data_IF_826404369018
#
_entry.id   IF_826404369018
#
_cell.length_a   1.000
_cell.length_b   1.000
_cell.length_c   1.000
_cell.angle_alpha   90.00
_cell.angle_beta   90.00
_cell.angle_gamma   90.00
#
_symmetry.space_group_name_H-M   'P 1'
#
loop_
_entity.id
_entity.type
_entity.pdbx_description
1 polymer ?
#
# COMPACT_ATOMS: atom_id res chain seq x y z
N UNK A 1 -50.18 -56.81 7.79
CA UNK A 1 -48.94 -57.59 8.38
C UNK A 1 -47.39 -58.10 7.56
N UNK A 2 -46.57 -57.91 8.38
CA UNK A 2 -45.50 -57.94 8.09
C UNK A 2 -44.47 -56.96 7.50
N UNK A 3 -43.72 -56.52 8.56
CA UNK A 3 -42.16 -55.54 8.65
C UNK A 3 -41.41 -56.29 8.69
N UNK A 4 -40.17 -56.24 7.71
CA UNK A 4 -39.43 -57.03 7.32
C UNK A 4 -37.98 -56.24 7.94
N UNK A 5 -37.22 -56.35 8.86
CA UNK A 5 -36.15 -55.86 9.41
C UNK A 5 -34.55 -56.10 8.42
N UNK A 6 -34.30 -55.10 8.10
CA UNK A 6 -33.03 -55.42 7.62
C UNK A 6 -31.60 -54.69 8.60
N UNK A 7 -31.03 -55.77 9.31
CA UNK A 7 -29.74 -55.52 10.14
C UNK A 7 -28.91 -54.81 8.78
N UNK A 8 -28.48 -53.82 9.14
CA UNK A 8 -26.68 -53.23 8.90
C UNK A 8 -25.82 -53.33 9.71
N UNK A 9 -24.97 -54.30 9.48
CA UNK A 9 -23.79 -54.13 10.19
C UNK A 9 -22.70 -53.22 10.40
N UNK A 10 -22.33 -51.93 10.98
CA UNK A 10 -21.90 -51.33 10.88
C UNK A 10 -20.11 -51.52 11.49
N UNK A 11 -19.69 -51.72 10.76
CA UNK A 11 -18.05 -52.14 10.91
C UNK A 11 -17.16 -50.84 11.31
N UNK A 12 -17.34 -50.91 12.47
CA UNK A 12 -16.33 -49.36 13.17
C UNK A 12 -14.93 -50.13 12.68
N UNK A 13 -14.03 -49.56 11.99
CA UNK A 13 -12.48 -49.75 11.27
C UNK A 13 -12.13 -48.31 12.14
N UNK A 14 -10.89 -48.97 13.52
CA UNK A 14 -10.47 -48.19 14.41
C UNK A 14 -8.89 -47.66 13.86
N UNK A 15 -8.92 -46.65 13.06
CA UNK A 15 -7.47 -46.20 12.33
C UNK A 15 -6.87 -45.94 13.78
N UNK A 16 -5.75 -45.82 14.33
CA UNK A 16 -4.77 -45.71 14.96
C UNK A 16 -3.64 -45.06 14.65
N UNK A 17 -4.21 -43.34 14.87
CA UNK A 17 -2.90 -42.64 14.39
C UNK A 17 -1.70 -42.66 14.35
N UNK A 18 -1.06 -43.57 13.57
CA UNK A 18 0.28 -43.67 14.24
C UNK A 18 1.25 -42.24 13.76
N UNK A 19 1.80 -41.76 14.99
CA UNK A 19 2.80 -40.35 14.74
C UNK A 19 3.66 -40.79 13.48
N UNK A 20 3.62 -40.57 12.66
CA UNK A 20 4.91 -40.78 11.38
C UNK A 20 6.17 -39.72 12.11
N UNK A 21 6.88 -40.12 11.75
CA UNK A 21 8.49 -39.49 12.52
C UNK A 21 8.65 -38.58 11.09
N UNK A 22 8.34 -37.37 10.44
CA UNK A 22 8.15 -36.77 9.68
C UNK A 22 9.81 -37.06 9.03
N UNK A 23 10.77 -37.24 9.44
CA UNK A 23 12.33 -37.27 9.14
C UNK A 23 13.40 -35.61 8.93
N UNK A 24 12.13 -34.55 9.50
CA UNK A 24 13.38 -33.65 10.07
C UNK A 24 13.99 -33.85 11.60
N UNK A 25 15.48 -33.59 11.07
CA UNK A 25 16.49 -32.93 11.83
C UNK A 25 15.88 -32.10 13.29
N UNK A 26 16.05 -31.92 14.66
CA UNK A 26 15.65 -31.32 15.54
C UNK A 26 15.84 -29.89 15.05
N UNK A 27 14.85 -29.12 15.35
CA UNK A 27 14.83 -27.96 15.07
C UNK A 27 16.20 -27.04 15.53
N UNK A 28 16.65 -26.13 15.32
CA UNK A 28 17.99 -25.79 15.53
C UNK A 28 17.54 -24.71 17.12
N UNK A 29 18.37 -25.35 18.16
CA UNK A 29 18.19 -24.70 19.78
C UNK A 29 17.79 -23.08 19.60
N UNK A 30 17.57 -22.67 20.19
CA UNK A 30 17.15 -21.15 19.98
C UNK A 30 19.05 -21.19 20.68
N UNK A 31 19.32 -20.02 19.79
CA UNK A 31 21.06 -19.76 20.03
C UNK A 31 20.99 -18.71 21.22
N UNK A 32 21.80 -18.99 21.76
CA UNK A 32 22.42 -17.80 23.10
C UNK A 32 21.93 -16.67 23.28
N UNK A 33 20.66 -16.09 24.23
CA UNK A 33 20.40 -14.74 24.45
C UNK A 33 21.21 -13.19 24.17
N UNK A 34 22.84 -13.70 24.32
CA UNK A 34 23.83 -12.58 24.28
C UNK A 34 23.73 -12.14 22.58
N UNK A 35 23.12 -12.61 21.70
CA UNK A 35 23.67 -12.02 19.84
C UNK A 35 22.58 -11.05 19.93
N UNK A 36 23.56 -10.00 19.34
CA UNK A 36 22.47 -8.87 18.90
C UNK A 36 21.41 -9.28 18.23
N UNK A 37 21.17 -10.56 17.15
CA UNK A 37 19.98 -10.84 16.74
C UNK A 37 19.54 -11.91 17.62
N UNK A 38 18.46 -12.34 17.74
CA UNK A 38 18.03 -13.17 18.78
C UNK A 38 16.68 -13.65 19.15
N UNK A 39 15.95 -14.43 19.40
CA UNK A 39 14.47 -14.97 20.02
C UNK A 39 14.23 -13.37 20.71
N UNK A 40 14.57 -13.05 21.64
CA UNK A 40 14.74 -11.77 22.52
C UNK A 40 14.32 -10.59 22.12
N UNK A 41 15.56 -10.41 21.35
CA UNK A 41 15.68 -9.57 20.24
C UNK A 41 15.79 -9.41 18.53
N UNK A 42 14.67 -9.93 18.12
CA UNK A 42 14.26 -9.87 16.54
C UNK A 42 14.89 -8.28 16.00
N UNK A 43 15.44 -8.47 14.75
CA UNK A 43 15.24 -7.56 13.90
C UNK A 43 13.86 -7.19 13.34
N UNK A 44 13.79 -5.74 14.32
CA UNK A 44 12.11 -5.10 14.18
C UNK A 44 11.88 -4.42 13.07
N UNK A 45 10.63 -4.87 12.33
CA UNK A 45 10.15 -4.37 10.67
C UNK A 45 9.37 -3.06 10.81
N UNK A 46 8.56 -3.00 12.54
CA UNK A 46 7.42 -2.19 12.83
C UNK A 46 6.23 -2.81 12.55
N UNK A 47 5.64 -1.95 12.26
CA UNK A 47 3.88 -2.46 12.15
C UNK A 47 3.96 -3.01 10.66
N UNK A 48 3.34 -4.28 10.69
CA UNK A 48 2.34 -4.72 9.36
C UNK A 48 0.90 -3.99 8.71
N UNK A 49 1.03 -3.67 8.03
CA UNK A 49 -0.53 -3.80 7.37
C UNK A 49 -0.97 -5.14 6.63
N UNK A 50 -2.00 -4.65 6.97
CA UNK A 50 -2.87 -6.11 6.69
C UNK A 50 -3.39 -6.47 5.39
N UNK A 51 -3.20 -7.66 4.57
CA UNK A 51 -3.25 -7.95 3.30
C UNK A 51 -1.85 -7.24 2.41
N UNK A 52 -1.18 -6.45 3.38
CA UNK A 52 -0.21 -6.30 2.37
C UNK A 52 1.20 -7.05 2.70
N UNK A 53 1.93 -8.43 1.64
CA UNK A 53 3.02 -9.16 1.86
C UNK A 53 4.14 -8.11 1.91
N UNK A 54 5.17 -8.06 3.30
CA UNK A 54 6.21 -8.19 3.53
C UNK A 54 7.21 -8.68 2.87
N UNK A 55 8.29 -8.04 2.33
CA UNK A 55 9.75 -9.61 1.88
C UNK A 55 11.06 -8.90 2.69
N UNK A 56 11.23 -10.05 3.41
CA UNK A 56 12.27 -10.03 4.23
C UNK A 56 13.37 -11.28 3.70
N UNK A 57 14.95 -11.42 4.75
CA UNK A 57 15.62 -12.23 4.12
C UNK A 57 16.58 -13.13 5.07
N UNK A 58 16.51 -14.12 5.67
CA UNK A 58 16.49 -15.03 6.83
C UNK A 58 18.10 -14.73 6.15
N UNK A 59 19.34 -14.39 7.10
CA UNK A 59 20.73 -14.27 6.82
C UNK A 59 21.66 -14.91 8.20
N UNK A 60 22.74 -14.52 8.30
CA UNK A 60 23.32 -14.91 9.68
C UNK A 60 23.44 -14.04 10.68
N UNK A 61 22.98 -12.77 10.08
CA UNK A 61 23.28 -11.92 11.37
C UNK A 61 21.50 -11.24 11.74
N UNK A 62 21.25 -12.03 10.75
CA UNK A 62 19.31 -11.27 10.96
C UNK A 62 18.35 -12.87 10.76
N UNK A 63 18.21 -13.96 11.84
CA UNK A 63 18.00 -14.61 11.62
C UNK A 63 16.73 -15.04 12.90
N UNK A 64 15.99 -13.94 13.17
CA UNK A 64 14.96 -13.35 13.96
C UNK A 64 14.57 -12.65 13.08
N UNK A 65 13.39 -12.13 12.39
CA UNK A 65 12.08 -10.89 11.55
C UNK A 65 11.04 -11.05 12.32
N UNK A 66 10.88 -9.78 12.98
CA UNK A 66 9.27 -9.04 13.51
C UNK A 66 8.64 -8.17 13.43
N UNK A 67 7.16 -8.44 13.14
CA UNK A 67 6.64 -7.22 12.87
C UNK A 67 5.54 -7.29 13.79
N UNK A 68 5.08 -6.17 13.89
CA UNK A 68 3.71 -5.85 14.76
C UNK A 68 2.35 -6.03 14.30
N UNK A 69 1.44 -5.55 14.74
CA UNK A 69 -0.05 -5.49 14.55
C UNK A 69 -0.84 -5.22 15.50
N UNK A 70 -1.88 -4.38 15.53
CA UNK A 70 -2.93 -3.83 15.85
C UNK A 70 -4.61 -4.66 16.14
N UNK A 71 -5.24 -5.22 17.16
CA UNK A 71 -6.63 -5.29 16.58
C UNK A 71 -7.34 -4.22 17.61
N UNK A 72 -8.41 -3.86 17.13
CA UNK A 72 -9.09 -3.03 18.48
C UNK A 72 -10.33 -3.26 18.48
N UNK A 73 -10.77 -4.66 18.21
CA UNK A 73 -12.09 -5.31 18.49
C UNK A 73 -11.44 -7.30 18.59
N UNK A 74 -12.28 -8.14 18.72
CA UNK A 74 -12.09 -9.46 17.95
C UNK A 74 -12.31 -9.67 16.72
N UNK A 75 -10.94 -10.01 16.17
CA UNK A 75 -10.79 -11.00 14.77
C UNK A 75 -10.49 -11.63 14.46
N UNK A 76 -10.30 -12.73 13.20
CA UNK A 76 -9.78 -13.80 13.04
C UNK A 76 -8.87 -13.25 11.95
N UNK A 77 -7.31 -13.95 12.28
CA UNK A 77 -6.11 -13.24 11.65
C UNK A 77 -5.80 -14.06 11.28
N UNK A 78 -4.95 -14.80 10.17
CA UNK A 78 -4.65 -15.42 9.34
C UNK A 78 -2.73 -14.98 9.18
N UNK A 79 -1.72 -15.39 9.37
CA UNK A 79 -0.67 -15.49 9.11
C UNK A 79 0.32 -16.45 8.16
N UNK A 80 0.86 -15.66 7.16
CA UNK A 80 1.53 -16.84 6.32
C UNK A 80 2.90 -16.41 6.12
N UNK A 81 3.65 -17.41 5.91
CA UNK A 81 4.65 -17.18 5.17
C UNK A 81 4.69 -17.59 3.92
N UNK A 82 5.68 -17.29 2.83
CA UNK A 82 5.49 -17.44 1.15
C UNK A 82 7.12 -17.34 0.61
N UNK A 83 7.32 -17.65 -0.96
CA UNK A 83 7.94 -17.37 -1.49
C UNK A 83 8.25 -16.31 -1.81
N UNK A 84 9.56 -15.41 -1.88
CA UNK A 84 9.38 -13.91 -1.88
C UNK A 84 9.62 -13.47 -3.44
N UNK A 85 9.93 -14.34 -4.11
CA UNK A 85 10.39 -14.68 -5.90
C UNK A 85 10.20 -15.79 -6.06
N UNK A 86 8.91 -15.78 -7.15
CA UNK A 86 9.11 -17.15 -7.75
C UNK A 86 10.43 -17.91 -8.51
N UNK A 87 10.20 -19.39 -8.09
CA UNK A 87 11.83 -20.06 -8.57
C UNK A 87 13.04 -19.58 -7.66
N UNK A 88 13.12 -19.16 -6.73
CA UNK A 88 14.07 -19.27 -5.08
C UNK A 88 13.71 -20.25 -4.72
N UNK A 89 15.30 -20.49 -3.95
CA UNK A 89 15.43 -21.06 -3.08
C UNK A 89 14.12 -21.33 -2.16
N UNK A 90 13.53 -22.62 -2.21
CA UNK A 90 12.65 -22.64 -0.70
C UNK A 90 13.60 -22.21 0.75
N UNK A 91 12.84 -21.29 1.70
CA UNK A 91 12.97 -20.93 2.66
C UNK A 91 12.09 -21.87 3.81
N UNK A 92 12.92 -22.56 4.43
CA UNK A 92 12.04 -23.34 5.94
C UNK A 92 11.79 -22.44 7.09
N UNK A 93 10.92 -21.49 6.89
CA UNK A 93 10.38 -20.59 8.28
C UNK A 93 9.82 -21.57 9.35
N UNK A 94 9.51 -20.60 10.48
CA UNK A 94 8.49 -21.03 11.54
C UNK A 94 8.27 -19.83 11.88
N UNK A 95 6.69 -19.73 12.19
CA UNK A 95 6.21 -18.57 12.43
C UNK A 95 5.89 -18.96 14.02
N UNK A 96 5.88 -17.97 14.87
CA UNK A 96 5.08 -17.32 16.48
C UNK A 96 4.26 -16.15 16.27
N UNK A 97 3.46 -15.92 16.74
CA UNK A 97 2.53 -14.89 17.38
C UNK A 97 2.78 -14.71 18.64
N UNK A 98 3.10 -13.37 19.22
CA UNK A 98 3.40 -12.81 20.54
C UNK A 98 2.03 -11.87 20.17
N UNK A 99 1.54 -12.13 21.89
CA UNK A 99 0.66 -10.76 22.39
C UNK A 99 1.66 -9.62 23.77
N UNK A 100 1.67 -8.36 23.50
CA UNK A 100 1.93 -7.75 24.05
C UNK A 100 0.99 -7.49 24.88
N UNK A 101 1.84 -6.93 26.37
CA UNK A 101 1.37 -7.14 27.65
C UNK A 101 2.25 -6.03 28.89
N UNK A 102 1.64 -5.38 29.87
CA UNK A 102 2.31 -4.52 30.66
C UNK A 102 3.64 -4.65 31.07
N UNK A 103 4.30 -6.16 30.81
CA UNK A 103 5.68 -6.70 30.85
C UNK A 103 6.37 -6.73 29.69
N UNK A 104 5.98 -6.31 28.42
CA UNK A 104 6.26 -6.72 27.08
C UNK A 104 5.47 -8.04 26.62
N UNK A 105 6.74 -8.60 25.34
CA UNK A 105 5.97 -9.59 24.47
C UNK A 105 5.31 -10.78 24.79
N UNK A 106 6.16 -10.95 26.32
CA UNK A 106 5.62 -12.67 26.67
C UNK A 106 5.80 -13.56 26.56
N UNK A 107 5.29 -14.90 26.76
CA UNK A 107 5.29 -15.81 26.01
C UNK A 107 4.19 -15.78 24.60
N UNK A 108 4.99 -16.84 23.77
CA UNK A 108 4.04 -16.83 22.28
C UNK A 108 2.56 -17.38 22.80
N UNK A 109 1.48 -16.30 22.07
CA UNK A 109 0.22 -17.10 21.93
C UNK A 109 0.35 -18.49 20.97
N UNK A 110 1.24 -18.52 19.82
CA UNK A 110 1.31 -19.70 18.49
C UNK A 110 2.48 -20.07 17.99
N UNK A 111 2.58 -21.09 18.08
CA UNK A 111 3.65 -21.50 16.85
C UNK A 111 3.32 -22.42 15.50
N UNK A 112 3.84 -22.09 14.43
CA UNK A 112 3.85 -22.91 13.27
C UNK A 112 5.11 -23.08 12.80
N UNK A 113 5.65 -24.42 12.56
CA UNK A 113 7.02 -24.84 11.36
C UNK A 113 6.33 -24.91 10.10
N UNK A 114 5.47 -25.75 9.93
CA UNK A 114 4.91 -26.01 8.62
C UNK A 114 3.60 -25.84 8.38
N UNK A 115 2.51 -25.36 7.52
CA UNK A 115 1.56 -26.28 6.56
C UNK A 115 1.31 -26.60 5.63
N UNK A 116 0.36 -27.84 5.97
CA UNK A 116 0.11 -28.20 4.42
C UNK A 116 1.37 -29.11 3.68
N UNK A 117 2.00 -30.00 4.29
CA UNK A 117 3.60 -30.50 4.05
C UNK A 117 4.39 -29.45 3.11
N UNK A 118 4.33 -28.18 3.56
CA UNK A 118 5.40 -27.01 2.62
C UNK A 118 6.11 -27.15 4.08
N UNK A 119 7.06 -26.27 3.07
CA UNK A 119 8.35 -25.85 4.58
C UNK A 119 7.86 -24.14 4.71
N UNK A 120 6.55 -23.73 4.84
CA UNK A 120 6.20 -22.29 5.03
C UNK A 120 5.28 -22.50 6.18
N UNK A 121 5.09 -21.92 6.82
CA UNK A 121 4.16 -21.46 8.07
C UNK A 121 2.65 -21.04 7.56
N UNK A 122 2.13 -21.69 8.36
CA UNK A 122 0.56 -20.68 8.36
C UNK A 122 -0.04 -20.94 10.11
N UNK A 123 -0.49 -19.87 10.59
CA UNK A 123 -0.98 -19.26 11.59
C UNK A 123 -2.55 -19.14 11.55
N UNK A 124 -3.86 -19.96 12.23
CA UNK A 124 -5.45 -18.66 11.79
C UNK A 124 -5.41 -18.63 13.19
N UNK A 125 -6.10 -18.21 13.87
CA UNK A 125 -6.13 -17.89 15.13
C UNK A 125 -7.34 -16.15 14.96
N UNK A 126 -8.67 -17.09 15.93
CA UNK A 126 -9.53 -15.73 16.52
C UNK A 126 -9.06 -14.64 17.80
N UNK A 127 -8.88 -14.02 17.50
CA UNK A 127 -7.98 -12.80 18.17
C UNK A 127 -8.71 -11.43 19.27
N UNK A 128 -8.19 -11.62 20.31
CA UNK A 128 -9.39 -9.88 20.42
C UNK A 128 -8.07 -8.49 20.54
N UNK A 129 -8.70 -7.67 20.62
CA UNK A 129 -8.18 -6.30 20.61
C UNK A 129 -6.63 -6.62 21.39
N UNK A 130 -6.14 -5.57 21.28
CA UNK A 130 -4.48 -5.70 21.72
C UNK A 130 -3.43 -5.27 20.48
N UNK A 131 -1.98 -5.51 20.85
CA UNK A 131 -1.52 -5.40 19.97
C UNK A 131 -0.26 -6.92 19.67
N UNK A 132 -0.03 -7.36 18.98
CA UNK A 132 0.29 -8.43 18.54
C UNK A 132 1.48 -8.32 17.76
N UNK A 133 2.37 -9.52 17.75
CA UNK A 133 3.98 -9.09 17.02
C UNK A 133 4.16 -11.03 16.49
N UNK A 134 4.11 -10.96 15.08
CA UNK A 134 4.16 -11.95 14.01
C UNK A 134 5.78 -12.01 14.03
N UNK A 135 6.47 -13.40 14.40
CA UNK A 135 7.92 -13.38 14.51
C UNK A 135 8.78 -14.46 13.41
N UNK A 136 9.27 -14.53 12.82
CA UNK A 136 9.51 -15.21 11.87
C UNK A 136 11.15 -15.72 11.64
N UNK A 137 11.60 -17.41 12.03
CA UNK A 137 12.82 -17.60 11.86
C UNK A 137 13.02 -18.87 10.69
N UNK A 138 14.27 -18.98 10.67
CA UNK A 138 14.47 -20.10 9.98
C UNK A 138 14.39 -21.33 11.17
N UNK A 139 14.00 -22.63 10.32
CA UNK A 139 13.68 -24.11 10.79
C UNK A 139 15.58 -24.31 11.07
N UNK A 140 15.99 -24.03 10.38
CA UNK A 140 17.44 -24.69 10.79
C UNK A 140 18.15 -23.74 9.57
N UNK A 141 19.70 -23.18 10.24
CA UNK A 141 21.19 -22.58 9.62
C UNK A 141 21.30 -22.72 8.17
N UNK A 142 20.57 -23.80 7.24
CA UNK A 142 20.58 -24.46 6.12
C UNK A 142 19.37 -23.53 5.12
N UNK A 143 18.72 -23.38 5.64
CA UNK A 143 17.16 -23.16 4.88
C UNK A 143 17.30 -21.73 4.63
N UNK A 144 18.09 -20.86 5.30
CA UNK A 144 18.06 -19.14 5.28
C UNK A 144 17.64 -18.47 3.76
N UNK A 145 17.29 -17.89 3.70
CA UNK A 145 16.78 -16.84 2.23
C UNK A 145 15.63 -15.75 2.41
N UNK A 146 15.29 -15.86 1.25
CA UNK A 146 14.52 -14.86 1.11
C UNK A 146 13.25 -15.36 1.32
N UNK A 147 12.37 -14.43 2.18
CA UNK A 147 10.58 -15.15 2.34
C UNK A 147 10.03 -13.64 2.18
N UNK A 148 8.49 -14.18 2.07
CA UNK A 148 7.36 -13.16 2.17
C UNK A 148 6.34 -13.70 3.62
N UNK A 149 6.43 -12.38 4.41
CA UNK A 149 4.92 -12.64 5.52
C UNK A 149 3.88 -11.65 5.33
N UNK A 150 2.88 -12.50 5.09
CA UNK A 150 1.18 -11.67 4.93
C UNK A 150 0.50 -11.61 6.08
N UNK A 151 0.00 -10.82 6.99
CA UNK A 151 -1.38 -11.28 7.52
C UNK A 151 -2.52 -10.43 7.32
N UNK A 152 -2.94 -11.26 6.82
CA UNK A 152 -4.74 -11.00 7.21
C UNK A 152 -5.78 -11.44 7.74
N UNK A 153 -6.65 -10.25 7.91
CA UNK A 153 -7.81 -10.03 9.00
C UNK A 153 -9.06 -10.11 8.79
N UNK A 154 -9.99 -10.69 9.12
CA UNK A 154 -11.21 -10.85 9.15
C UNK A 154 -12.27 -10.80 10.21
N UNK A 155 -13.05 -9.43 9.98
CA UNK A 155 -13.57 -8.92 11.56
C UNK A 155 -13.71 -7.26 11.97
N UNK A 156 -14.56 -7.46 13.07
CA UNK A 156 -14.05 -6.10 13.52
C UNK A 156 -12.94 -5.45 14.25
N UNK A 157 -11.98 -6.42 14.70
CA UNK A 157 -10.79 -6.00 14.81
C UNK A 157 -9.45 -5.30 14.01
N UNK A 158 -10.49 -5.71 12.81
CA UNK A 158 -9.13 -5.15 11.84
C UNK A 158 -9.39 -3.91 10.57
N UNK A 159 -10.39 -3.11 11.49
CA UNK A 159 -10.58 -1.76 10.99
C UNK A 159 -9.79 -1.25 11.42
N UNK A 160 -9.10 -0.29 10.87
CA UNK A 160 -8.37 0.97 11.23
C UNK A 160 -9.19 1.77 11.88
N UNK A 161 -9.27 2.14 13.04
CA UNK A 161 -10.00 3.20 13.42
C UNK A 161 -9.95 4.63 12.52
N UNK A 162 -11.19 4.36 11.74
CA UNK A 162 -11.45 5.93 10.47
C UNK A 162 -11.85 7.01 11.40
N UNK A 163 -11.37 8.37 10.88
CA UNK A 163 -10.85 9.36 11.77
C UNK A 163 -9.52 9.32 11.80
N UNK A 164 -8.73 8.57 11.84
CA UNK A 164 -6.90 8.91 12.10
C UNK A 164 -6.44 9.03 11.03
N UNK A 165 -5.76 10.47 10.87
CA UNK A 165 -5.04 11.07 10.43
C UNK A 165 -4.12 9.80 9.50
N UNK A 166 -4.24 9.52 7.79
CA UNK A 166 -3.03 8.68 7.49
C UNK A 166 -1.49 8.82 7.70
N UNK A 167 -1.10 10.17 7.86
CA UNK A 167 -0.14 10.49 8.33
C UNK A 167 0.19 10.57 9.79
N UNK A 168 -0.26 10.40 10.96
CA UNK A 168 -0.05 10.50 12.15
C UNK A 168 -0.88 11.46 12.71
N UNK A 169 -0.27 12.13 13.64
CA UNK A 169 -0.66 13.10 14.75
C UNK A 169 0.40 14.51 14.98
N UNK A 170 1.57 14.34 14.36
CA UNK A 170 2.85 15.37 14.17
C UNK A 170 3.56 15.09 12.61
N UNK A 171 3.91 15.88 12.57
CA UNK A 171 4.45 15.59 10.64
C UNK A 171 5.71 14.54 11.00
N UNK A 172 6.49 14.47 12.61
CA UNK A 172 7.73 13.31 13.00
C UNK A 172 7.30 12.02 12.45
N UNK A 173 5.57 11.59 12.93
CA UNK A 173 5.11 10.15 12.93
C UNK A 173 5.42 9.97 11.43
N UNK A 174 5.25 10.83 10.57
CA UNK A 174 5.63 10.49 8.60
C UNK A 174 6.96 9.31 8.47
N UNK A 175 8.02 9.75 9.60
CA UNK A 175 9.25 9.27 9.10
C UNK A 175 9.40 7.54 9.76
N UNK A 176 8.09 7.44 10.53
CA UNK A 176 8.01 6.04 11.15
C UNK A 176 6.91 5.45 11.20
N UNK A 177 5.71 5.80 9.87
CA UNK A 177 4.41 5.24 9.59
C UNK A 177 4.78 4.27 8.73
N UNK A 178 4.42 3.14 9.16
CA UNK A 178 4.54 1.91 8.02
C UNK A 178 4.03 1.91 7.13
N UNK A 179 2.44 2.55 7.03
CA UNK A 179 1.63 2.63 5.59
C UNK A 179 2.59 3.77 4.56
N UNK A 180 3.77 4.31 4.89
CA UNK A 180 4.05 5.56 4.25
C UNK A 180 5.44 5.47 3.41
N UNK A 181 5.98 5.04 2.99
CA UNK A 181 7.06 5.26 2.18
C UNK A 181 7.70 6.74 1.34
N UNK A 182 8.76 7.00 2.03
CA UNK A 182 9.58 8.67 1.70
C UNK A 182 10.36 8.02 0.64
N UNK A 183 9.83 8.75 -0.66
CA UNK A 183 10.32 8.17 -2.11
C UNK A 183 11.51 9.34 -2.03
N UNK A 184 11.61 10.30 -1.58
CA UNK A 184 12.87 11.28 -1.63
C UNK A 184 12.50 12.84 -0.39
N UNK A 185 13.52 13.14 -0.33
CA UNK A 185 13.47 13.87 0.64
C UNK A 185 14.64 15.36 0.06
N UNK A 186 13.97 16.67 -0.39
CA UNK A 186 14.70 17.56 -0.61
C UNK A 186 14.90 18.85 0.28
N UNK A 187 16.00 19.39 0.14
CA UNK A 187 16.19 21.07 0.31
C UNK A 187 15.75 21.89 -0.66
N UNK A 188 14.43 22.93 -0.54
CA UNK A 188 14.21 23.55 -1.29
C UNK A 188 14.60 24.97 -1.05
N UNK A 189 15.71 26.07 -2.01
CA UNK A 189 16.17 27.02 -1.79
C UNK A 189 15.39 27.20 -3.08
N UNK A 190 16.39 28.99 -3.14
CA UNK A 190 16.18 30.28 -3.95
C UNK A 190 16.70 29.74 -5.75
N UNK A 191 17.89 28.98 -5.29
CA UNK A 191 18.95 28.36 -5.67
C UNK A 191 18.32 26.76 -6.77
N UNK A 192 17.45 26.01 -5.85
CA UNK A 192 16.57 24.57 -6.33
C UNK A 192 15.01 25.26 -6.56
N UNK A 193 14.32 26.16 -6.40
CA UNK A 193 13.00 26.21 -6.71
C UNK A 193 12.39 26.06 -7.82
N UNK A 194 13.29 26.28 -8.78
CA UNK A 194 12.96 26.04 -10.48
C UNK A 194 13.24 24.51 -10.32
N UNK A 195 13.60 23.93 -9.65
CA UNK A 195 13.40 22.20 -9.73
C UNK A 195 12.37 21.64 -9.38
N UNK A 196 11.67 22.34 -8.82
CA UNK A 196 9.98 22.06 -8.61
C UNK A 196 8.69 22.12 -10.21
N UNK A 197 7.99 21.55 -10.33
CA UNK A 197 7.21 22.04 -10.89
C UNK A 197 6.28 23.57 -10.63
N UNK A 198 5.69 23.81 -11.86
CA UNK A 198 4.47 25.08 -11.61
C UNK A 198 3.79 25.23 -10.94
N UNK A 199 3.25 23.73 -10.97
CA UNK A 199 2.05 23.10 -9.89
C UNK A 199 2.45 23.14 -8.09
N UNK A 200 3.82 22.43 -8.18
CA UNK A 200 4.16 22.28 -6.92
C UNK A 200 4.82 23.63 -6.21
N UNK A 201 5.04 24.35 -7.15
CA UNK A 201 5.53 25.72 -6.73
C UNK A 201 4.25 26.46 -5.74
N UNK A 202 3.39 26.37 -6.74
CA UNK A 202 1.80 26.69 -5.98
C UNK A 202 1.36 26.00 -4.69
N UNK A 203 1.80 24.44 -4.66
CA UNK A 203 1.64 23.86 -2.94
C UNK A 203 2.28 24.73 -2.41
N UNK A 204 3.96 24.72 -2.75
CA UNK A 204 4.45 25.56 -1.58
C UNK A 204 3.89 27.03 -1.05
N UNK A 205 3.49 27.54 -2.19
CA UNK A 205 2.66 29.36 -1.73
C UNK A 205 1.83 28.72 -0.57
N UNK A 206 0.25 27.47 -0.88
CA UNK A 206 -0.29 27.69 0.07
C UNK A 206 0.38 26.81 0.82
N UNK A 207 1.40 26.00 1.18
CA UNK A 207 2.00 25.66 2.54
C UNK A 207 2.27 26.97 3.32
N UNK A 208 2.80 27.69 2.77
CA UNK A 208 3.42 28.88 3.84
C UNK A 208 2.33 29.70 3.94
N UNK A 209 1.25 29.63 3.47
CA UNK A 209 0.04 30.46 3.90
C UNK A 209 -0.78 29.77 5.25
N UNK A 210 0.34 29.20 5.53
CA UNK A 210 -0.78 28.23 6.91
C UNK A 210 -0.23 28.76 7.86
N UNK A 211 0.76 29.92 7.93
CA UNK A 211 1.36 30.39 9.20
C UNK A 211 0.43 31.65 9.26
N UNK A 212 0.94 32.83 9.65
CA UNK A 212 0.67 34.27 9.66
C UNK A 212 0.76 35.37 8.15
N UNK A 213 1.26 34.43 7.09
CA UNK A 213 2.14 34.54 6.29
C UNK A 213 0.97 34.64 4.56
N UNK A 214 -0.29 34.72 4.83
CA UNK A 214 -1.45 34.95 4.29
C UNK A 214 -1.22 35.75 2.88
N UNK A 215 -0.62 36.58 3.31
CA UNK A 215 -0.24 37.79 1.79
C UNK A 215 0.84 37.31 0.88
N UNK A 216 1.35 36.11 1.24
CA UNK A 216 2.36 35.77 -0.20
C UNK A 216 1.35 35.37 -1.27
N UNK A 217 2.21 35.68 -2.56
CA UNK A 217 1.55 34.90 -4.35
C UNK A 217 2.15 34.37 -4.79
N UNK A 218 3.50 34.34 -4.56
CA UNK A 218 4.12 33.43 -5.48
C UNK A 218 5.62 32.80 -4.83
N UNK A 219 5.91 31.63 -5.41
CA UNK A 219 6.98 30.59 -4.46
C UNK A 219 8.19 31.27 -4.23
N UNK A 220 8.60 32.43 -4.70
CA UNK A 220 10.00 33.21 -4.63
C UNK A 220 9.83 33.79 -3.32
N UNK A 221 8.76 34.85 -3.37
CA UNK A 221 7.94 35.26 -1.90
C UNK A 221 7.82 34.46 -1.02
N UNK A 222 7.36 33.59 -1.21
CA UNK A 222 7.01 32.20 0.14
C UNK A 222 8.60 32.31 0.90
N UNK A 223 9.55 31.01 0.30
CA UNK A 223 10.91 31.49 0.31
C UNK A 223 11.47 32.84 1.09
N UNK A 224 11.22 33.97 0.56
CA UNK A 224 12.33 34.78 0.93
C UNK A 224 11.19 35.06 2.76
N UNK A 225 10.03 34.75 2.94
CA UNK A 225 9.46 34.52 4.54
C UNK A 225 9.75 33.39 5.60
N UNK A 226 10.25 32.20 4.81
CA UNK A 226 10.59 30.92 5.94
C UNK A 226 11.96 31.10 6.65
N UNK A 227 11.92 30.42 7.53
CA UNK A 227 13.70 30.94 8.33
C UNK A 227 14.56 30.10 7.24
N UNK A 228 15.57 30.88 7.35
CA UNK A 228 16.87 30.64 6.36
C UNK A 228 16.54 30.78 4.92
N UNK A 229 15.36 30.96 4.10
CA UNK A 229 15.25 30.57 3.19
C UNK A 229 15.05 29.39 2.64
N UNK A 230 14.64 28.19 3.56
CA UNK A 230 15.07 26.92 3.08
C UNK A 230 13.27 26.43 3.55
N UNK A 231 13.24 24.98 2.98
CA UNK A 231 12.07 24.48 3.24
C UNK A 231 12.02 23.07 2.71
N UNK A 232 11.76 21.94 3.83
CA UNK A 232 11.96 20.64 3.82
C UNK A 232 10.92 20.00 2.73
N UNK A 233 11.27 19.66 1.62
CA UNK A 233 9.96 19.22 1.10
C UNK A 233 10.03 17.21 0.84
N UNK A 234 9.18 16.99 0.70
CA UNK A 234 8.79 14.83 0.95
C UNK A 234 8.50 14.63 0.04
N UNK A 235 8.68 13.73 -0.81
CA UNK A 235 7.21 12.46 -1.33
C UNK A 235 7.21 11.65 -0.72
N UNK A 236 6.22 11.46 -0.94
CA UNK A 236 5.48 9.90 0.14
C UNK A 236 5.06 9.12 -0.87
N UNK A 237 4.81 8.09 -0.55
CA UNK A 237 3.41 7.33 -1.47
C UNK A 237 3.25 6.31 0.13
N UNK A 238 1.74 5.90 -0.16
CA UNK A 238 1.14 4.96 0.51
C UNK A 238 0.74 3.46 -0.18
N UNK A 239 1.42 2.88 -0.33
CA UNK A 239 1.78 1.71 -1.06
C UNK A 239 0.24 0.80 -1.04
N UNK A 240 -0.17 0.60 -0.18
CA UNK A 240 -1.94 0.44 -0.03
C UNK A 240 -2.76 0.66 -0.52
N UNK A 241 -2.98 1.83 -0.78
CA UNK A 241 -3.55 2.90 -1.69
C UNK A 241 -3.29 3.05 -2.60
N UNK A 242 -2.02 3.08 -3.09
CA UNK A 242 -1.10 3.69 -4.03
C UNK A 242 -1.58 5.15 -4.35
N UNK A 243 -1.40 5.87 -3.28
CA UNK A 243 -1.75 7.32 -3.16
C UNK A 243 0.05 7.76 -2.95
N UNK A 244 -0.10 9.31 -4.09
CA UNK A 244 1.60 9.40 -3.87
C UNK A 244 1.03 11.03 -3.17
N UNK A 245 1.72 11.69 -2.03
CA UNK A 245 1.75 13.02 -1.48
C UNK A 245 2.99 13.69 -1.42
N UNK A 246 3.14 14.95 -1.38
CA UNK A 246 4.14 15.95 -0.87
C UNK A 246 3.83 16.85 -0.18
N UNK A 247 5.16 16.57 1.11
CA UNK A 247 4.87 17.63 2.34
C UNK A 247 5.70 18.82 2.11
N UNK A 248 5.47 19.31 2.53
CA UNK A 248 6.40 21.07 2.32
C UNK A 248 6.20 21.29 3.78
N UNK A 249 7.51 21.48 4.46
CA UNK A 249 7.56 21.80 5.86
C UNK A 249 8.65 22.99 6.20
N UNK A 250 8.67 23.56 6.97
CA UNK A 250 9.31 24.62 6.78
C UNK A 250 9.19 25.78 8.53
N UNK A 251 10.74 26.16 8.56
CA UNK A 251 10.89 26.84 10.02
C UNK A 251 10.16 28.16 9.70
N UNK A 252 9.38 28.56 11.21
CA UNK A 252 8.80 29.91 11.68
C UNK A 252 9.46 30.34 13.00
N UNK A 253 10.51 30.52 13.54
CA UNK A 253 10.92 31.29 14.54
C UNK A 253 11.50 29.70 15.52
N UNK A 254 10.56 29.42 16.43
CA UNK A 254 10.63 27.89 17.07
C UNK A 254 9.35 27.15 16.96
N UNK A 255 8.89 27.19 15.65
CA UNK A 255 7.62 26.25 15.34
C UNK A 255 8.15 26.44 14.10
N UNK A 256 7.04 25.09 13.42
CA UNK A 256 7.25 24.31 12.20
C UNK A 256 5.64 24.75 11.67
N UNK A 257 5.73 25.31 10.26
CA UNK A 257 4.59 25.22 9.40
C UNK A 257 4.23 24.55 8.48
N UNK A 258 3.59 24.35 7.27
CA UNK A 258 3.27 23.86 6.38
C UNK A 258 2.05 23.20 6.23
N UNK A 259 2.27 22.07 5.01
CA UNK A 259 1.12 21.33 4.20
C UNK A 259 1.54 20.45 3.77
N UNK A 260 0.88 18.98 3.55
CA UNK A 260 0.51 17.80 2.98
C UNK A 260 -0.31 18.07 1.43
N UNK A 261 0.09 17.46 0.69
CA UNK A 261 -1.07 17.76 -0.61
C UNK A 261 -1.06 16.41 -1.39
N UNK A 262 -2.39 15.97 -1.77
CA UNK A 262 -2.14 14.59 -2.60
C UNK A 262 -1.31 15.21 -4.12
N UNK A 263 -0.64 14.74 -4.46
CA UNK A 263 0.56 14.44 -5.33
C UNK A 263 -0.14 15.05 -7.16
N UNK A 264 -1.79 14.14 -7.19
CA UNK A 264 -1.88 14.41 -8.70
C UNK A 264 -2.94 15.43 -8.54
N UNK A 265 -3.69 15.72 -7.33
CA UNK A 265 -4.53 16.52 -7.53
C UNK A 265 -4.38 18.02 -6.77
N UNK A 266 -4.16 17.68 -6.51
CA UNK A 266 -3.46 19.48 -5.72
C UNK A 266 -4.28 19.97 -4.50
N UNK A 267 -5.15 18.98 -4.02
CA UNK A 267 -5.72 19.62 -2.52
C UNK A 267 -5.22 19.09 -1.71
N UNK A 268 -4.66 20.07 -0.91
CA UNK A 268 -4.46 20.22 0.70
C UNK A 268 -5.19 18.70 1.18
N UNK A 269 -4.49 17.89 1.72
CA UNK A 269 -4.71 17.05 2.94
C UNK A 269 -4.71 17.23 4.22
N UNK A 270 -3.85 17.85 5.01
CA UNK A 270 -3.43 18.58 6.15
C UNK A 270 -2.65 19.67 6.26
N UNK A 271 -2.74 20.61 6.72
CA UNK A 271 -1.80 21.43 7.50
C UNK A 271 -0.68 20.86 8.80
N UNK A 272 0.29 21.54 8.12
CA UNK A 272 1.18 21.37 9.71
C UNK A 272 1.20 22.73 9.77
N UNK A 273 1.23 22.71 12.10
CA UNK A 273 1.14 24.07 12.96
C UNK A 273 1.95 23.49 14.25
N UNK A 274 3.22 24.11 14.29
CA UNK A 274 4.34 23.69 15.35
C UNK A 274 4.82 22.23 15.12
N UNK A 275 4.51 21.56 14.45
CA UNK A 275 4.77 20.03 13.67
C UNK A 275 3.49 19.77 14.03
N UNK A 276 2.33 19.73 14.44
CA UNK A 276 1.29 19.05 14.68
C UNK A 276 0.35 19.18 13.18
N UNK A 277 -0.30 17.97 13.29
CA UNK A 277 -1.34 18.02 11.89
C UNK A 277 -2.62 18.21 12.40
N UNK A 278 -2.87 18.86 11.72
CA UNK A 278 -4.45 19.61 11.71
C UNK A 278 -5.57 19.32 10.25
N UNK A 279 -6.99 19.37 10.50
CA UNK A 279 -7.79 19.05 9.55
C UNK A 279 -7.31 17.96 8.54
N UNK A 280 -7.14 16.85 9.14
CA UNK A 280 -6.38 15.68 8.13
C UNK A 280 -7.51 15.01 7.42
N UNK A 281 -7.54 15.03 6.20
CA UNK A 281 -8.74 14.35 5.32
C UNK A 281 -8.47 13.17 4.52
N UNK A 282 -7.15 12.67 4.74
CA UNK A 282 -6.88 11.10 4.15
C UNK A 282 -6.66 10.28 5.59
N UNK A 283 -7.48 8.66 5.38
CA UNK A 283 -7.43 7.89 6.42
C UNK A 283 -6.46 6.95 5.33
N UNK A 284 -6.44 5.81 5.86
CA UNK A 284 -6.42 4.44 5.69
C UNK A 284 -7.10 3.65 4.63
N UNK A 285 -6.52 3.58 3.56
CA UNK A 285 -7.63 3.02 2.59
C UNK A 285 -6.51 2.04 1.28
N UNK A 286 -7.52 1.13 0.72
CA UNK A 286 -7.45 -0.07 0.27
C UNK A 286 -7.79 0.72 -1.17
N UNK A 287 -6.62 0.56 -2.53
CA UNK A 287 -6.70 0.29 -3.58
C UNK A 287 -7.72 -0.67 -4.66
N UNK A 288 -8.69 -0.45 -4.90
CA UNK A 288 -9.84 -1.84 -5.75
C UNK A 288 -8.67 -1.72 -7.36
N UNK A 289 -8.04 -0.78 -7.54
CA UNK A 289 -7.01 -0.74 -9.12
C UNK A 289 -5.68 -2.03 -8.28
N UNK A 290 -5.66 -2.83 -9.41
CA UNK A 290 -4.28 -3.68 -9.06
C UNK A 290 -3.47 -3.09 -9.61
N UNK A 291 -1.93 -3.76 -9.28
CA UNK A 291 -0.68 -2.70 -10.03
C UNK A 291 -0.32 -2.31 -11.03
N UNK A 292 -1.23 -3.23 -12.20
CA UNK A 292 -0.71 -2.80 -13.52
C UNK A 292 -1.77 -2.55 -14.03
N UNK A 293 -1.95 -2.45 -15.81
CA UNK A 293 -2.85 -2.82 -16.55
C UNK A 293 -3.29 -3.63 -16.88
N UNK A 294 -2.20 -4.26 -17.36
CA UNK A 294 -2.28 -6.12 -17.61
C UNK A 294 -2.82 -6.60 -16.38
N UNK A 295 -2.48 -6.28 -14.80
CA UNK A 295 -3.18 -6.81 -14.16
C UNK A 295 -4.24 -6.54 -13.75
N UNK A 296 -5.31 -5.20 -14.23
CA UNK A 296 -6.46 -4.73 -14.50
C UNK A 296 -7.45 -5.20 -15.41
N UNK A 297 -6.75 -5.90 -16.57
CA UNK A 297 -7.25 -6.55 -17.62
C UNK A 297 -7.64 -7.98 -17.67
N UNK A 298 -7.17 -8.82 -16.60
CA UNK A 298 -7.11 -10.06 -15.97
C UNK A 298 -7.77 -10.12 -14.49
N UNK A 299 -7.95 -8.82 -13.86
CA UNK A 299 -8.60 -8.89 -12.59
C UNK A 299 -9.82 -10.34 -12.70
N UNK A 300 -10.31 -10.65 -11.97
CA UNK A 300 -11.55 -11.47 -11.90
C UNK A 300 -12.44 -10.10 -10.70
N UNK A 301 -12.41 -9.14 -9.82
CA UNK A 301 -13.04 -8.49 -9.49
C UNK A 301 -14.07 -7.53 -10.65
N UNK A 302 -12.73 -7.22 -11.33
CA UNK A 302 -13.16 -6.27 -12.57
C UNK A 302 -13.79 -7.28 -13.72
N UNK A 303 -14.62 -6.39 -14.03
CA UNK A 303 -15.73 -7.37 -15.62
C UNK A 303 -15.67 -6.37 -16.21
N UNK A 304 -14.96 -6.63 -17.39
CA UNK A 304 -15.15 -5.44 -18.97
C UNK A 304 -16.59 -4.97 -19.06
N UNK A 305 -16.86 -4.22 -19.38
CA UNK A 305 -18.63 -3.78 -19.92
C UNK A 305 -18.24 -3.37 -21.55
N UNK A 306 -17.32 -2.76 -21.85
CA UNK A 306 -16.84 -2.14 -22.98
C UNK A 306 -15.65 -2.26 -23.58
N UNK A 307 -15.30 -2.34 -24.77
CA UNK A 307 -13.43 -1.76 -25.30
C UNK A 307 -13.82 -1.59 -26.56
N UNK A 308 -12.87 -0.46 -27.11
CA UNK A 308 -13.11 0.28 -28.36
C UNK A 308 -11.61 0.79 -28.71
N UNK A 309 -11.41 0.74 -29.54
CA UNK A 309 -10.15 1.78 -30.26
C UNK A 309 -10.92 2.90 -31.13
N UNK A 310 -10.62 4.00 -30.31
CA UNK A 310 -10.74 5.64 -31.12
C UNK A 310 -9.89 5.87 -32.19
N UNK A 311 -10.42 6.19 -33.05
CA UNK A 311 -9.40 7.02 -34.33
C UNK A 311 -9.30 7.87 -34.73
N UNK A 312 -10.85 9.00 -34.29
CA UNK A 312 -11.05 9.89 -34.76
C UNK A 312 -11.91 10.99 -33.86
N UNK A 313 -11.89 12.00 -33.85
CA UNK A 313 -12.65 13.09 -32.56
C UNK A 313 -14.42 12.98 -32.56
N UNK A 314 -14.14 12.52 -33.25
CA UNK A 314 -16.50 12.76 -33.69
C UNK A 314 -16.84 11.21 -32.70
N UNK A 315 -15.79 10.33 -32.30
CA UNK A 315 -16.66 9.02 -32.05
C UNK A 315 -16.17 9.46 -30.30
N UNK A 316 -15.61 10.09 -30.04
CA UNK A 316 -15.78 10.65 -28.78
C UNK A 316 -17.05 11.87 -28.43
N UNK A 317 -17.90 12.08 -27.59
CA UNK A 317 -18.87 13.10 -27.14
C UNK A 317 -18.90 12.86 -25.82
N UNK A 318 -19.74 14.06 -25.48
CA UNK A 318 -20.20 14.54 -23.89
C UNK A 318 -18.93 14.13 -22.51
N UNK A 319 -19.03 13.73 -22.26
CA UNK A 319 -18.59 13.48 -20.72
C UNK A 319 -16.98 12.61 -21.20
N UNK A 320 -17.13 11.48 -22.61
CA UNK A 320 -15.78 10.93 -22.54
C UNK A 320 -15.03 11.60 -23.38
N UNK A 321 -15.55 12.49 -23.91
CA UNK A 321 -15.15 13.13 -24.69
C UNK A 321 -13.96 14.17 -23.95
N UNK A 322 -14.47 14.72 -22.60
CA UNK A 322 -13.73 15.67 -21.89
C UNK A 322 -12.81 14.69 -21.09
N UNK A 323 -12.82 14.17 -20.64
CA UNK A 323 -12.12 12.63 -20.14
C UNK A 323 -10.70 12.39 -21.31
N UNK A 324 -11.36 11.83 -22.14
CA UNK A 324 -10.48 11.86 -23.11
C UNK A 324 -9.16 13.24 -23.28
N UNK A 325 -9.88 13.98 -23.10
CA UNK A 325 -9.20 15.68 -23.55
C UNK A 325 -7.89 15.55 -22.33
N UNK A 326 -8.90 15.20 -21.14
CA UNK A 326 -7.94 15.46 -20.07
C UNK A 326 -6.84 14.49 -19.78
N UNK A 327 -7.42 13.28 -20.39
CA UNK A 327 -6.15 11.92 -20.83
C UNK A 327 -4.77 12.85 -21.63
N UNK A 328 -5.23 13.26 -22.60
CA UNK A 328 -4.31 13.77 -23.80
C UNK A 328 -3.65 14.62 -23.20
N UNK A 329 -4.26 16.17 -22.32
CA UNK A 329 -3.44 17.42 -21.57
C UNK A 329 -2.68 16.79 -20.52
N UNK A 330 -2.71 15.40 -20.32
CA UNK A 330 -1.78 15.17 -19.07
C UNK A 330 -0.53 14.50 -19.44
N UNK A 331 -0.67 13.98 -20.76
CA UNK A 331 0.58 13.67 -21.76
C UNK A 331 1.27 14.90 -22.41
N UNK A 332 0.42 15.34 -22.84
CA UNK A 332 0.70 16.51 -23.36
C UNK A 332 0.57 17.64 -23.26
N UNK A 333 0.62 18.82 -21.91
CA UNK A 333 0.09 19.83 -22.04
C UNK A 333 -0.45 20.24 -22.61
N UNK A 334 0.14 20.58 -23.48
CA UNK A 334 -0.42 22.15 -24.89
C UNK A 334 -0.83 21.50 -25.86
N UNK A 335 -1.64 20.36 -25.73
CA UNK A 335 -3.15 19.69 -26.61
C UNK A 335 -4.31 20.03 -26.39
N UNK A 336 -4.89 20.94 -26.95
CA UNK A 336 -5.96 22.03 -26.70
C UNK A 336 -7.52 21.13 -26.98
N UNK A 337 -7.06 20.41 -27.90
CA UNK A 337 -8.29 19.18 -28.81
C UNK A 337 -8.29 18.36 -28.73
N UNK A 338 -9.20 16.85 -28.85
CA UNK A 338 -8.85 15.88 -29.12
C UNK A 338 -8.34 15.27 -30.93
N UNK A 339 -8.32 16.12 -31.43
CA UNK A 339 -8.11 15.55 -32.59
C UNK A 339 -6.50 15.77 -32.67
N UNK A 340 -6.21 17.13 -32.37
CA UNK A 340 -4.60 16.90 -31.99
C UNK A 340 -4.33 16.28 -31.05
N UNK A 341 -4.36 15.94 -29.58
CA UNK A 341 -4.55 14.69 -29.16
C UNK A 341 -4.55 13.16 -29.84
N UNK A 342 -5.19 12.78 -30.24
CA UNK A 342 -4.67 11.41 -31.10
C UNK A 342 -3.86 11.74 -31.82
N UNK A 343 -3.41 13.01 -32.65
CA UNK A 343 -2.49 13.09 -33.70
C UNK A 343 -0.88 12.95 -32.73
N UNK A 344 -0.80 13.06 -31.38
CA UNK A 344 0.50 12.39 -30.68
C UNK A 344 0.19 11.11 -30.39
N UNK A 345 -0.91 10.24 -30.22
CA UNK A 345 -0.53 9.09 -29.90
C UNK A 345 -0.20 8.09 -31.03
N UNK A 346 0.52 7.12 -30.66
CA UNK A 346 0.85 6.14 -31.69
C UNK A 346 -0.29 5.50 -32.50
N UNK A 347 -0.32 5.20 -33.69
CA UNK A 347 -0.94 5.00 -34.61
C UNK A 347 -2.53 5.61 -34.64
N UNK A 348 -2.23 6.98 -34.16
CA UNK A 348 -3.57 8.03 -33.82
C UNK A 348 -4.83 7.01 -33.16
N UNK A 349 -4.34 6.39 -32.67
CA UNK A 349 -5.45 5.57 -31.34
C UNK A 349 -5.57 5.93 -29.56
N UNK A 350 -6.47 5.76 -29.84
CA UNK A 350 -7.18 5.58 -28.05
C UNK A 350 -7.96 4.67 -27.81
N UNK A 351 -7.26 3.55 -26.84
CA UNK A 351 -8.23 2.68 -26.15
C UNK A 351 -8.69 3.21 -25.02
N UNK A 352 -10.18 2.57 -25.35
CA UNK A 352 -11.01 3.14 -24.46
C UNK A 352 -11.77 1.74 -24.22
N UNK A 353 -12.05 1.66 -22.54
CA UNK A 353 -12.64 0.49 -21.82
C UNK A 353 -12.78 0.72 -20.47
N UNK A 354 -13.86 0.20 -20.32
CA UNK A 354 -14.99 0.34 -19.68
C UNK A 354 -15.04 -0.85 -18.55
N UNK A 355 -14.99 -1.07 -17.35
CA UNK A 355 -15.07 -1.86 -16.36
C UNK A 355 -15.94 -1.66 -15.23
N UNK A 356 -16.41 -2.53 -14.77
CA UNK A 356 -17.21 -2.39 -13.38
C UNK A 356 -16.75 -3.56 -12.11
N UNK A 357 -15.79 -3.10 -11.23
CA UNK A 357 -15.88 -3.68 -9.97
C UNK A 357 -16.50 -4.61 -9.35
N UNK A 358 -16.87 -6.03 -8.87
CA UNK A 358 -17.58 -6.18 -7.79
C UNK A 358 -18.34 -5.42 -6.99
N UNK A 359 -17.68 -4.71 -6.55
CA UNK A 359 -18.36 -3.73 -5.38
C UNK A 359 -19.63 -2.29 -6.00
N UNK A 360 -19.59 -3.01 -7.33
CA UNK A 360 -20.41 -1.84 -8.12
C UNK A 360 -19.78 -0.63 -8.80
N UNK A 361 -18.80 -0.37 -8.59
CA UNK A 361 -17.90 0.95 -8.37
C UNK A 361 -17.66 0.67 -9.98
N UNK A 362 -17.40 1.66 -10.98
CA UNK A 362 -17.21 2.03 -12.48
C UNK A 362 -16.32 2.66 -12.53
N UNK A 363 -15.19 2.12 -13.48
CA UNK A 363 -14.05 3.20 -14.30
C UNK A 363 -14.26 2.85 -15.73
N UNK A 364 -13.98 4.28 -16.29
CA UNK A 364 -13.69 4.37 -17.75
C UNK A 364 -11.86 4.56 -18.09
N UNK A 365 -11.47 3.84 -18.73
CA UNK A 365 -9.69 3.74 -18.87
C UNK A 365 -9.89 4.51 -20.71
N UNK A 366 -8.92 5.53 -20.58
CA UNK A 366 -8.07 5.93 -21.66
C UNK A 366 -6.82 5.51 -21.87
N UNK A 367 -6.41 4.88 -22.68
CA UNK A 367 -4.98 4.22 -22.82
C UNK A 367 -4.78 4.93 -24.44
N UNK A 368 -3.22 5.49 -24.03
CA UNK A 368 -2.37 5.36 -25.51
C UNK A 368 -1.06 5.11 -25.70
N UNK A 369 -0.98 4.48 -26.89
CA UNK A 369 0.53 4.46 -26.59
C UNK A 369 1.56 5.80 -27.10
N UNK A 370 2.66 5.56 -26.53
CA UNK A 370 3.81 7.29 -26.87
C UNK A 370 5.01 6.47 -26.50
N UNK A 371 5.29 5.62 -28.07
CA UNK A 371 6.51 5.19 -28.04
C UNK A 371 6.65 3.64 -27.78
N UNK A 372 7.82 3.12 -26.99
CA UNK A 372 7.61 2.32 -26.12
C UNK A 372 6.57 2.08 -24.86
N UNK A 373 6.09 3.05 -24.48
CA UNK A 373 5.07 3.14 -23.26
C UNK A 373 3.70 3.02 -23.26
N UNK A 374 3.09 2.62 -22.46
CA UNK A 374 1.72 2.73 -22.36
C UNK A 374 1.64 3.70 -21.03
N UNK A 375 0.36 4.31 -21.63
CA UNK A 375 0.35 5.94 -21.18
C UNK A 375 -1.20 6.07 -20.67
N UNK A 376 -1.77 7.19 -19.95
CA UNK A 376 -3.66 6.91 -20.01
C UNK A 376 -3.99 7.52 -18.69
N UNK A 377 -5.24 7.53 -18.50
CA UNK A 377 -5.99 7.64 -17.15
C UNK A 377 -6.93 6.91 -16.87
N UNK A 378 -7.38 6.95 -15.29
CA UNK A 378 -8.83 5.99 -15.23
C UNK A 378 -9.54 6.85 -14.36
N UNK A 379 -10.62 7.19 -15.25
CA UNK A 379 -11.95 7.90 -14.35
C UNK A 379 -12.88 7.22 -13.91
N UNK A 380 -13.88 7.45 -12.76
CA UNK A 380 -14.89 7.31 -12.53
C UNK A 380 -16.21 7.42 -13.20
N UNK A 381 -16.37 6.29 -13.67
CA UNK A 381 -17.43 6.32 -14.88
C UNK A 381 -18.22 7.46 -14.63
N UNK A 382 -18.29 8.41 -16.15
CA UNK A 382 -19.05 9.41 -16.09
C UNK A 382 -19.08 11.14 -15.65
N UNK A 383 -17.73 11.15 -14.68
CA UNK A 383 -17.23 12.45 -13.88
C UNK A 383 -15.70 12.77 -14.51
N UNK A 384 -15.25 13.75 -14.17
CA UNK A 384 -13.64 13.86 -14.69
C UNK A 384 -12.76 13.85 -13.22
N UNK A 385 -13.50 12.84 -12.24
CA UNK A 385 -12.55 12.64 -11.13
C UNK A 385 -11.66 11.39 -11.74
N UNK A 386 -10.79 11.22 -11.73
CA UNK A 386 -9.28 10.54 -11.71
C UNK A 386 -9.36 8.91 -10.98
N UNK A 387 -9.96 8.24 -11.13
CA UNK A 387 -9.58 6.89 -9.89
C UNK A 387 -8.62 6.10 -10.14
N UNK A 388 -7.32 6.74 -11.19
CA UNK A 388 -6.17 6.28 -11.41
C UNK A 388 -4.98 6.58 -12.62
N UNK A 389 -3.93 6.75 -12.72
CA UNK A 389 -3.19 7.31 -13.75
C UNK A 389 -2.48 5.89 -14.19
N UNK A 390 -2.23 5.75 -15.93
CA UNK A 390 -1.56 4.82 -16.59
C UNK A 390 -0.18 5.57 -16.55
N UNK A 391 0.98 4.88 -16.25
CA UNK A 391 2.70 5.06 -16.15
C UNK A 391 3.13 4.02 -16.69
N UNK A 392 3.66 4.12 -18.01
CA UNK A 392 4.29 2.67 -18.65
C UNK A 392 3.68 1.57 -18.10
N UNK A 393 2.73 1.62 -18.17
CA UNK A 393 1.71 0.57 -17.62
C UNK A 393 1.02 0.33 -16.56
N UNK A 394 2.29 0.80 -15.57
CA UNK A 394 1.76 0.68 -14.25
C UNK A 394 0.77 2.07 -13.71
N UNK A 395 -0.30 1.61 -12.82
CA UNK A 395 -1.08 2.18 -12.09
C UNK A 395 -0.67 3.39 -10.81
N UNK A 396 -0.56 4.52 -10.74
CA UNK A 396 -0.30 5.60 -9.99
C UNK A 396 -1.65 6.18 -9.62
N UNK A 397 -1.71 6.53 -8.09
CA UNK A 397 -2.78 7.77 -7.71
C UNK A 397 -3.62 6.85 -7.67
N UNK A 398 -4.39 5.79 -6.64
CA UNK A 398 -5.83 5.47 -6.96
C UNK A 398 -6.60 6.40 -5.79
N UNK A 399 -7.97 6.40 -6.61
CA UNK A 399 -9.00 7.07 -5.68
C UNK A 399 -10.09 6.42 -6.01
N UNK A 400 -10.23 5.08 -5.82
CA UNK A 400 -10.98 4.03 -5.95
C UNK A 400 -10.92 2.84 -4.93
N UNK A 401 -11.66 3.10 -3.57
CA UNK A 401 -11.34 2.45 -2.72
C UNK A 401 -12.28 1.61 -1.93
N UNK A 402 -12.13 0.64 -1.18
CA UNK A 402 -13.32 -0.35 -0.96
C UNK A 402 -13.89 0.66 0.30
N UNK A 403 -14.99 0.24 0.14
CA UNK A 403 -16.06 1.46 0.85
C UNK A 403 -16.35 0.61 2.49
#
# INVERSE_FOLDING_TARGET
MSRRHAYVLALTLAALPGCMDDGKGPEEELLDDSKADSHRKPTDHGALVFEMPVTSELTEAERYHAWTFELHDDARVEMTTSYAVRGQRRTDTVLYLYRETASGWGAYVARNDDYASTTYSQLVRDLGAGRYRVLVKGYDAATRGKFKVTVDCEGAGCAVPSGVCLFGSTYNDIATNAALETVNTTLITQATLATLSAEDQQKLVLAVRQSSHTDVTTATEALARVDQQEMNVIWLVEPAARRGFIAFEYGAGDNSYGAIFERLGGAMVTSIHDGDLYDCTVEHETCLLPEDWAALRMDPAFTRTSARVVTAANQLAGMEAAQALATFKRVYPDVVNLAEGLAHADDHQLNVQSFRHTTGKQVTVFELGAGDTSVGAIFHAGTLDLAGVISDLFIDGCSLFVD
#
